data_IF_193508205686
#
_entry.id   IF_193508205686
#
_cell.length_a   1.000
_cell.length_b   1.000
_cell.length_c   1.000
_cell.angle_alpha   90.00
_cell.angle_beta   90.00
_cell.angle_gamma   90.00
#
_symmetry.space_group_name_H-M   'P 1'
#
loop_
_entity.id
_entity.type
_entity.pdbx_description
1 polymer ?
#
# COMPACT_ATOMS: atom_id res chain seq x y z
N UNK A 1 0.08 10.07 11.55
CA UNK A 1 0.14 9.82 10.10
C UNK A 1 -0.96 8.83 9.62
N UNK A 2 -1.92 9.18 8.71
CA UNK A 2 -2.48 7.98 7.69
C UNK A 2 -2.72 8.52 6.60
N UNK A 3 -2.37 7.89 5.17
CA UNK A 3 -2.76 8.72 3.99
C UNK A 3 -4.49 8.51 3.54
N UNK A 4 -4.82 9.59 3.26
CA UNK A 4 -5.49 10.31 3.15
C UNK A 4 -6.90 8.80 2.10
N UNK A 5 -5.45 8.28 0.77
CA UNK A 5 -6.73 7.34 0.60
C UNK A 5 -7.08 5.82 1.11
N UNK A 6 -6.08 5.73 2.27
CA UNK A 6 -6.63 4.75 3.27
C UNK A 6 -7.45 5.02 4.46
N UNK A 7 -7.76 5.56 4.47
CA UNK A 7 -8.79 6.61 5.53
C UNK A 7 -10.37 5.50 5.20
N UNK A 8 -10.55 5.16 4.12
CA UNK A 8 -11.76 5.06 3.66
C UNK A 8 -11.67 3.36 3.74
N UNK A 9 -10.32 2.73 4.04
CA UNK A 9 -9.98 1.39 3.84
C UNK A 9 -10.14 0.93 5.48
N UNK A 10 -9.50 1.43 5.80
CA UNK A 10 -9.57 0.99 7.41
C UNK A 10 -10.52 1.33 8.60
N UNK A 11 -10.65 0.46 9.42
CA UNK A 11 -11.87 1.30 10.59
C UNK A 11 -10.32 2.39 11.33
N UNK A 12 -11.22 2.92 12.37
CA UNK A 12 -10.34 4.56 12.82
C UNK A 12 -9.43 3.90 13.96
N UNK A 13 -9.57 2.68 14.34
CA UNK A 13 -8.61 2.36 15.75
C UNK A 13 -7.22 2.22 14.92
N UNK A 14 -7.03 3.08 14.87
CA UNK A 14 -5.48 3.76 14.46
C UNK A 14 -4.69 3.65 15.26
N UNK A 15 -3.40 2.68 15.61
CA UNK A 15 -2.53 3.06 16.72
C UNK A 15 -1.50 4.14 15.95
N UNK A 16 -1.88 5.97 16.16
CA UNK A 16 -0.47 6.44 15.58
C UNK A 16 0.96 6.15 16.71
N UNK A 17 1.60 5.93 15.91
CA UNK A 17 3.18 5.81 16.75
C UNK A 17 3.60 7.09 16.81
N UNK A 18 3.67 7.76 16.11
CA UNK A 18 4.39 9.24 15.74
C UNK A 18 4.74 9.78 14.30
N UNK A 19 4.91 10.97 14.09
CA UNK A 19 4.79 11.48 12.69
C UNK A 19 6.01 11.00 11.79
N UNK A 20 6.42 10.09 12.08
CA UNK A 20 7.33 9.50 11.16
C UNK A 20 7.39 8.04 10.44
N UNK A 21 6.56 7.71 11.08
CA UNK A 21 5.89 5.69 11.50
C UNK A 21 4.25 5.90 11.91
N UNK A 22 3.54 5.11 10.84
CA UNK A 22 2.53 4.22 11.06
C UNK A 22 2.37 3.03 10.98
N UNK A 23 1.45 1.94 11.83
CA UNK A 23 1.79 0.77 11.74
C UNK A 23 0.41 0.08 12.54
N UNK A 24 0.00 -0.38 11.55
CA UNK A 24 -1.84 -1.08 12.30
C UNK A 24 -2.10 -2.49 11.99
N UNK A 25 -3.11 -2.87 12.50
CA UNK A 25 -4.14 -4.22 11.99
C UNK A 25 -4.15 -3.61 10.60
N UNK A 26 -4.76 -4.53 9.43
CA UNK A 26 -5.79 -3.70 8.54
C UNK A 26 -6.95 -4.39 9.06
N UNK A 27 -8.31 -4.00 9.76
CA UNK A 27 -9.18 -3.64 9.51
C UNK A 27 -10.28 -2.84 9.00
N UNK A 28 -11.18 -4.14 8.25
CA UNK A 28 -12.45 -3.41 7.62
C UNK A 28 -13.14 -2.49 8.18
N UNK A 29 -14.17 -1.19 8.11
CA UNK A 29 -15.10 -0.51 8.92
C UNK A 29 -16.03 -1.53 8.80
N UNK A 30 -16.58 -2.92 8.64
CA UNK A 30 -17.55 -4.19 8.69
C UNK A 30 -16.87 -4.70 10.06
N UNK A 31 -15.50 -4.51 10.64
CA UNK A 31 -14.94 -5.25 11.80
C UNK A 31 -14.43 -6.67 11.05
N UNK A 32 -14.63 -6.56 10.00
CA UNK A 32 -13.77 -7.98 9.44
C UNK A 32 -11.45 -7.90 9.41
N UNK A 33 -11.61 -8.52 9.69
CA UNK A 33 -9.51 -8.65 9.35
C UNK A 33 -8.61 -9.21 8.30
N UNK A 34 -9.99 -9.95 7.70
CA UNK A 34 -9.66 -11.13 6.42
C UNK A 34 -10.17 -10.10 5.08
N UNK A 35 -9.08 -10.55 4.51
CA UNK A 35 -8.99 -9.85 2.88
C UNK A 35 -8.88 -10.76 1.88
N UNK A 36 -9.04 -10.75 0.90
CA UNK A 36 -8.60 -11.54 -0.70
C UNK A 36 -7.56 -10.42 -1.03
N UNK A 37 -6.38 -10.34 -1.40
CA UNK A 37 -5.40 -9.29 -1.79
C UNK A 37 -5.36 -9.60 -3.35
N UNK A 38 -4.99 -8.68 -4.26
CA UNK A 38 -4.75 -8.54 -5.09
C UNK A 38 -3.81 -7.50 -6.16
N UNK A 39 -3.25 -8.23 -6.77
CA UNK A 39 -1.76 -7.22 -6.58
C UNK A 39 -1.23 -7.67 -8.44
N UNK A 40 -0.62 -7.21 -8.93
CA UNK A 40 0.15 -7.33 -10.53
C UNK A 40 0.33 -8.81 -10.86
N UNK A 41 0.69 -10.02 -10.14
CA UNK A 41 0.79 -10.82 -10.74
C UNK A 41 1.80 -11.66 -10.91
N UNK A 42 2.98 -10.78 -10.48
CA UNK A 42 4.63 -10.83 -11.04
C UNK A 42 4.90 -11.27 -10.12
N UNK A 43 6.21 -11.98 -9.55
CA UNK A 43 6.57 -12.79 -8.41
C UNK A 43 8.19 -13.33 -8.81
N UNK A 44 9.04 -13.10 -8.03
CA UNK A 44 10.39 -13.54 -8.18
C UNK A 44 10.30 -15.06 -8.00
N UNK A 45 11.62 -15.61 -9.23
CA UNK A 45 11.14 -16.79 -9.58
C UNK A 45 11.66 -17.98 -8.34
N UNK A 46 12.39 -17.31 -7.50
CA UNK A 46 13.06 -18.37 -5.86
C UNK A 46 12.86 -17.80 -4.65
N UNK A 47 11.28 -16.65 -4.91
CA UNK A 47 10.93 -16.20 -3.70
C UNK A 47 9.95 -16.96 -3.09
N UNK A 48 9.95 -18.36 -2.06
CA UNK A 48 8.91 -19.10 -1.53
C UNK A 48 7.66 -18.58 -0.87
N UNK A 49 7.19 -16.98 -1.01
CA UNK A 49 6.70 -16.40 -0.57
C UNK A 49 5.17 -15.75 -1.80
N UNK A 50 6.17 -15.51 -2.73
CA UNK A 50 5.37 -14.89 -3.93
C UNK A 50 5.31 -13.48 -3.55
N UNK A 51 5.93 -12.75 -2.96
CA UNK A 51 6.12 -10.76 -2.95
C UNK A 51 6.00 -10.41 -4.26
N UNK A 52 5.00 -9.56 -4.32
CA UNK A 52 4.80 -8.88 -5.43
C UNK A 52 6.06 -7.98 -5.90
N UNK A 53 6.15 -8.28 -7.28
CA UNK A 53 7.27 -7.39 -7.83
C UNK A 53 6.79 -6.39 -9.05
N UNK A 54 7.01 -5.42 -8.82
CA UNK A 54 7.23 -4.44 -10.05
C UNK A 54 7.09 -4.66 -11.76
N UNK A 55 5.95 -4.36 -12.55
CA UNK A 55 5.75 -4.82 -13.74
C UNK A 55 6.33 -2.93 -14.47
N UNK A 56 6.24 -3.43 -15.94
CA UNK A 56 6.54 -2.21 -16.16
C UNK A 56 4.94 -2.39 -17.27
N UNK A 57 4.69 -1.07 -17.38
CA UNK A 57 3.71 -0.64 -18.18
C UNK A 57 4.18 1.00 -18.88
N UNK A 58 4.04 1.05 -20.52
CA UNK A 58 4.97 1.78 -21.37
C UNK A 58 6.59 2.04 -20.87
N UNK A 59 7.00 1.07 -20.13
CA UNK A 59 7.87 1.22 -19.77
C UNK A 59 8.32 2.10 -18.45
N UNK A 60 7.68 1.94 -17.57
CA UNK A 60 7.59 3.04 -16.36
C UNK A 60 7.15 1.30 -15.59
N UNK A 61 8.23 1.92 -14.07
CA UNK A 61 7.54 0.53 -13.28
C UNK A 61 6.38 1.34 -13.33
N UNK A 62 5.61 -0.05 -12.72
CA UNK A 62 4.19 -0.52 -12.01
C UNK A 62 3.98 -1.20 -10.89
N UNK A 63 3.46 -1.09 -9.69
CA UNK A 63 3.16 -1.42 -8.70
C UNK A 63 1.99 -1.18 -7.96
N UNK A 64 1.07 -2.04 -8.16
CA UNK A 64 -0.07 -2.18 -7.62
C UNK A 64 -0.94 -3.04 -6.73
N UNK A 65 -1.63 -2.58 -4.98
CA UNK A 65 -1.91 -3.66 -4.02
C UNK A 65 -3.38 -3.04 -4.62
N UNK A 66 -4.47 -4.09 -4.22
CA UNK A 66 -6.01 -4.14 -3.77
C UNK A 66 -6.29 -5.03 -2.96
N UNK A 67 -7.16 -4.86 -2.07
CA UNK A 67 -7.48 -5.94 -1.45
C UNK A 67 -9.58 -5.87 -1.62
N UNK A 68 -9.80 -7.26 -1.13
CA UNK A 68 -11.07 -6.92 -0.57
C UNK A 68 -11.67 -7.65 0.47
N UNK A 69 -12.67 -7.27 1.08
CA UNK A 69 -12.66 -7.50 2.02
C UNK A 69 -14.13 -8.67 2.03
N UNK A 70 -13.69 -10.19 2.88
CA UNK A 70 -14.60 -11.24 2.69
C UNK A 70 -15.66 -11.16 3.29
N UNK A 71 -15.76 -10.12 4.22
CA UNK A 71 -17.76 -9.74 4.90
C UNK A 71 -18.16 -9.50 4.31
N UNK A 72 -17.71 -7.75 3.90
CA UNK A 72 -18.85 -6.45 3.27
C UNK A 72 -18.57 -6.60 1.85
N UNK A 73 -17.66 -7.48 1.13
CA UNK A 73 -16.81 -7.36 -0.27
C UNK A 73 -16.54 -5.78 -0.24
N UNK A 74 -16.31 -4.96 0.20
CA UNK A 74 -15.44 -3.86 0.12
C UNK A 74 -14.08 -3.78 -0.23
N UNK A 75 -14.03 -3.06 -1.40
CA UNK A 75 -12.69 -3.24 -2.45
C UNK A 75 -11.57 -1.55 -2.24
N UNK A 76 -11.13 -1.82 -1.67
CA UNK A 76 -9.93 -0.59 -1.10
C UNK A 76 -9.04 -1.01 -2.36
N UNK A 77 -8.41 0.39 -2.68
CA UNK A 77 -6.75 0.74 -3.53
C UNK A 77 -6.24 0.88 -2.75
N UNK A 78 -5.04 -0.59 -1.56
CA UNK A 78 -4.46 -0.09 -0.75
C UNK A 78 -2.92 0.98 -1.30
N UNK A 79 -2.39 0.63 -2.60
CA UNK A 79 -1.04 1.05 -2.87
C UNK A 79 -1.19 1.06 -4.82
N UNK A 80 -0.97 2.19 -4.67
CA UNK A 80 -0.11 2.31 -6.33
C UNK A 80 0.60 3.07 -6.61
N UNK A 81 2.18 2.92 -7.15
CA UNK A 81 3.33 3.58 -7.28
C UNK A 81 3.40 4.77 -8.16
N UNK A 82 2.34 4.79 -8.80
CA UNK A 82 2.13 5.75 -9.76
C UNK A 82 1.30 7.09 -9.53
N UNK A 83 0.71 6.77 -7.87
CA UNK A 83 -0.04 7.71 -7.53
C UNK A 83 -0.14 7.84 -6.13
N UNK A 84 0.75 7.23 -5.86
CA UNK A 84 0.78 7.19 -4.22
C UNK A 84 2.50 7.40 -3.80
N UNK A 85 2.39 7.70 -2.02
CA UNK A 85 3.88 7.98 -2.35
C UNK A 85 4.45 9.29 -2.41
N UNK A 86 6.29 9.52 -2.12
CA UNK A 86 6.84 10.46 -2.47
C UNK A 86 6.67 10.42 -4.27
N UNK A 87 6.80 9.17 -5.06
CA UNK A 87 6.98 9.76 -6.86
C UNK A 87 5.95 9.59 -6.99
N UNK A 88 4.82 8.57 -6.60
CA UNK A 88 3.41 9.12 -7.03
C UNK A 88 2.40 10.07 -6.98
N UNK A 89 3.08 10.67 -5.87
CA UNK A 89 1.88 11.89 -5.59
C UNK A 89 3.06 13.32 -5.94
N UNK A 90 4.41 13.48 -5.19
CA UNK A 90 5.25 14.57 -5.24
C UNK A 90 5.76 14.74 -6.40
N UNK A 91 6.16 13.82 -7.08
CA UNK A 91 7.01 13.52 -8.52
C UNK A 91 5.97 13.27 -9.76
N UNK A 92 4.70 13.40 -9.37
CA UNK A 92 3.63 12.31 -9.98
C UNK A 92 3.67 12.96 -11.49
N UNK A 93 3.39 11.52 -12.27
CA UNK A 93 3.58 12.00 -13.80
C UNK A 93 2.44 12.09 -14.39
N UNK A 94 1.82 12.98 -14.92
CA UNK A 94 0.51 13.11 -15.14
C UNK A 94 -0.30 12.17 -16.57
N UNK A 95 1.06 11.90 -17.37
CA UNK A 95 0.70 10.95 -18.47
C UNK A 95 1.02 9.66 -18.09
N UNK A 96 1.56 9.17 -16.99
CA UNK A 96 1.05 7.72 -16.26
C UNK A 96 0.17 7.67 -15.66
N UNK A 97 -0.67 8.89 -15.31
CA UNK A 97 -1.42 8.86 -14.52
C UNK A 97 -2.90 8.10 -15.14
N UNK A 98 -2.60 8.45 -16.52
CA UNK A 98 -3.44 8.39 -17.42
C UNK A 98 -3.96 7.01 -18.19
N UNK A 99 -2.87 6.05 -18.11
CA UNK A 99 -2.54 5.58 -18.75
C UNK A 99 -3.43 4.08 -18.25
N UNK A 100 -3.73 2.91 -19.02
CA UNK A 100 -4.79 2.13 -18.44
C UNK A 100 -4.28 1.30 -17.36
N UNK A 101 -4.41 1.11 -16.45
CA UNK A 101 -4.22 0.35 -15.05
C UNK A 101 -3.82 -1.59 -15.24
N UNK A 102 -3.19 -1.97 -14.81
CA UNK A 102 -2.99 -3.39 -15.12
C UNK A 102 -4.10 -4.15 -15.09
N UNK A 103 -4.41 -5.29 -15.14
CA UNK A 103 -5.41 -6.51 -14.33
C UNK A 103 -4.96 -6.96 -13.36
N UNK A 104 -5.03 -7.33 -12.05
CA UNK A 104 -4.63 -7.51 -11.27
C UNK A 104 -4.80 -8.80 -10.37
N UNK A 105 -4.16 -10.04 -10.64
CA UNK A 105 -4.46 -11.16 -9.88
C UNK A 105 -4.94 -11.36 -8.21
N UNK A 106 -5.56 -12.47 -8.19
CA UNK A 106 -5.99 -12.85 -6.59
C UNK A 106 -4.64 -13.78 -6.35
N UNK A 107 -3.98 -13.06 -5.23
CA UNK A 107 -3.25 -13.66 -4.00
C UNK A 107 -3.66 -14.51 -2.99
N UNK A 108 -3.12 -15.89 -3.42
CA UNK A 108 -3.18 -17.02 -2.17
C UNK A 108 -2.52 -17.67 -1.61
N UNK A 109 -2.35 -17.98 -0.35
CA UNK A 109 -1.18 -18.40 0.60
C UNK A 109 -0.93 -19.57 -0.11
N UNK A 110 0.80 -19.54 -0.45
CA UNK A 110 1.47 -20.40 -1.12
C UNK A 110 1.83 -21.94 -0.46
N UNK A 111 1.61 -21.89 0.89
CA UNK A 111 0.94 -22.83 1.57
C UNK A 111 0.10 -23.92 1.23
N UNK A 112 -1.08 -23.14 1.94
CA UNK A 112 -2.41 -23.75 2.02
C UNK A 112 -3.50 -23.00 0.82
N UNK A 113 -2.54 -22.38 -0.23
CA UNK A 113 -3.63 -21.93 -1.13
C UNK A 113 -5.19 -21.02 -1.37
N UNK A 114 -5.31 -21.08 0.42
CA UNK A 114 -6.48 -20.15 1.31
C UNK A 114 -6.37 -18.57 0.30
N UNK A 115 -7.50 -18.06 0.27
CA UNK A 115 -7.38 -16.84 -0.51
C UNK A 115 -7.74 -15.84 0.59
N UNK A 116 -8.16 -16.12 1.83
CA UNK A 116 -8.34 -14.86 2.45
C UNK A 116 -7.28 -14.83 3.87
N UNK A 117 -6.74 -13.62 3.94
CA UNK A 117 -5.15 -13.37 4.68
C UNK A 117 -5.96 -12.03 5.61
N UNK A 118 -5.29 -11.86 6.82
CA UNK A 118 -5.08 -10.98 7.81
C UNK A 118 -3.95 -10.10 7.39
N UNK A 119 -3.95 -9.05 7.67
CA UNK A 119 -2.48 -7.80 7.17
C UNK A 119 -2.31 -6.90 8.45
N UNK A 120 -0.85 -6.77 8.07
CA UNK A 120 0.09 -5.63 9.11
C UNK A 120 0.33 -4.28 7.76
N UNK A 121 -0.27 -3.15 8.34
CA UNK A 121 0.53 -2.60 7.48
C UNK A 121 1.10 -1.38 7.85
N UNK A 122 2.39 -1.04 7.18
CA UNK A 122 3.54 0.15 8.01
C UNK A 122 3.88 1.07 6.83
N UNK A 123 3.70 2.58 7.58
CA UNK A 123 4.02 3.94 6.59
C UNK A 123 4.96 4.00 7.56
N UNK A 124 6.05 4.74 6.51
CA UNK A 124 7.25 5.45 6.79
C UNK A 124 7.44 6.85 5.97
N UNK A 125 7.26 8.03 7.18
CA UNK A 125 7.47 9.15 5.81
C UNK A 125 8.49 10.19 7.05
N UNK A 126 8.92 10.84 6.38
CA UNK A 126 10.37 12.41 6.82
C UNK A 126 9.62 12.87 7.89
N UNK A 127 7.97 13.02 7.64
CA UNK A 127 7.51 13.74 8.54
C UNK A 127 7.63 15.64 8.56
N UNK A 128 6.29 15.85 9.19
CA UNK A 128 5.75 17.18 9.01
C UNK A 128 6.75 18.22 8.58
N UNK A 129 7.62 18.40 9.57
CA UNK A 129 8.71 19.29 8.83
C UNK A 129 9.53 19.33 8.20
N UNK A 130 9.87 18.16 7.52
CA UNK A 130 11.06 17.88 6.12
C UNK A 130 10.23 17.89 5.22
N UNK A 131 8.92 17.56 5.29
CA UNK A 131 7.98 18.30 4.17
C UNK A 131 7.29 19.94 4.32
N UNK A 132 7.45 20.85 4.83
CA UNK A 132 7.39 22.24 5.12
C UNK A 132 8.38 22.38 4.81
N UNK A 133 9.36 22.24 5.23
CA UNK A 133 11.59 22.16 4.17
C UNK A 133 10.99 22.46 2.77
N UNK A 134 10.53 21.14 2.39
CA UNK A 134 10.62 20.72 0.71
C UNK A 134 9.87 21.85 0.22
N UNK A 135 8.32 22.12 0.89
CA UNK A 135 7.20 23.10 0.55
C UNK A 135 8.00 24.55 -0.08
N UNK A 136 9.02 24.53 0.94
CA UNK A 136 9.64 26.45 0.51
C UNK A 136 9.86 26.49 -0.47
N UNK A 137 10.78 25.10 -0.99
CA UNK A 137 11.78 25.02 -2.44
C UNK A 137 10.48 24.52 -3.55
N UNK A 138 9.31 24.17 -3.43
CA UNK A 138 8.45 24.05 -4.55
C UNK A 138 7.42 24.76 -4.84
N UNK A 139 6.84 26.07 -3.83
CA UNK A 139 5.88 26.69 -4.30
C UNK A 139 4.33 26.38 -3.70
N UNK A 140 3.77 26.82 -4.45
CA UNK A 140 2.02 27.12 -3.99
C UNK A 140 1.59 25.18 -4.35
N UNK A 141 2.17 24.38 -4.65
CA UNK A 141 1.68 23.06 -5.52
C UNK A 141 0.83 22.61 -4.11
N UNK A 142 1.12 22.04 -3.14
CA UNK A 142 0.98 21.24 -2.43
C UNK A 142 0.70 22.06 -1.23
N UNK A 143 -0.26 21.62 -0.10
CA UNK A 143 -0.85 21.93 1.28
C UNK A 143 0.45 21.24 2.40
N UNK A 144 1.13 22.32 3.31
CA UNK A 144 0.95 21.59 4.65
C UNK A 144 0.43 20.36 4.58
N UNK A 145 -0.82 19.98 4.88
CA UNK A 145 -1.77 18.98 5.29
C UNK A 145 -1.37 17.57 4.15
N UNK A 146 -0.72 18.23 3.34
CA UNK A 146 -0.25 16.76 2.06
C UNK A 146 0.96 15.74 2.23
N UNK A 147 1.06 15.95 3.26
CA UNK A 147 2.68 15.52 4.19
C UNK A 147 1.98 13.98 4.19
N UNK A 148 1.12 13.72 4.75
CA UNK A 148 0.35 12.37 5.22
C UNK A 148 0.33 11.06 4.00
N UNK A 149 0.45 12.40 2.48
CA UNK A 149 0.01 11.14 1.53
C UNK A 149 1.59 11.25 0.90
N UNK A 150 2.82 11.77 1.03
CA UNK A 150 3.95 11.93 0.74
C UNK A 150 4.94 10.91 1.28
N UNK A 151 4.06 9.88 2.05
CA UNK A 151 5.17 9.05 2.50
C UNK A 151 6.66 8.71 1.70
N UNK A 152 7.74 7.73 2.51
CA UNK A 152 8.91 7.26 1.67
C UNK A 152 8.50 5.73 1.83
N UNK A 153 7.99 5.23 2.45
CA UNK A 153 7.89 3.89 2.20
C UNK A 153 6.37 2.77 2.53
N UNK A 154 5.93 2.13 1.95
CA UNK A 154 5.23 1.28 2.56
C UNK A 154 5.25 -0.35 2.64
N UNK A 155 5.08 -0.85 4.17
CA UNK A 155 5.16 -2.18 4.34
C UNK A 155 4.13 -3.39 4.40
N UNK A 156 3.69 -3.99 4.34
CA UNK A 156 2.49 -4.99 3.99
C UNK A 156 3.32 -6.51 4.32
N UNK A 157 2.27 -7.02 5.94
CA UNK A 157 3.07 -8.37 6.14
C UNK A 157 1.57 -8.92 6.08
N UNK A 158 1.51 -10.12 5.87
CA UNK A 158 0.45 -11.07 5.97
C UNK A 158 0.80 -12.34 6.81
N UNK A 159 -0.77 -12.61 7.24
CA UNK A 159 -0.73 -13.74 8.33
C UNK A 159 -2.33 -14.47 7.49
N UNK A 160 -1.69 -16.10 7.08
CA UNK A 160 -3.06 -17.13 6.51
C UNK A 160 -3.11 -17.53 7.94
N UNK A 161 -4.81 -17.38 8.06
CA UNK A 161 -5.75 -17.22 9.09
C UNK A 161 -5.79 -19.36 9.28
N UNK A 162 -5.47 -19.72 7.90
CA UNK A 162 -6.21 -21.42 8.00
C UNK A 162 -4.81 -21.95 8.52
N UNK A 163 -3.32 -21.79 7.89
CA UNK A 163 -2.08 -22.57 8.18
C UNK A 163 -1.39 -21.93 8.72
N UNK A 164 -1.68 -20.82 9.24
CA UNK A 164 -1.44 -19.84 10.29
C UNK A 164 0.17 -19.20 9.81
N UNK A 165 0.68 -19.39 8.43
CA UNK A 165 2.29 -18.66 7.92
C UNK A 165 1.80 -17.60 7.88
N UNK A 166 2.85 -17.05 8.13
CA UNK A 166 3.66 -15.45 8.16
C UNK A 166 4.23 -15.18 7.12
N UNK A 167 3.87 -14.24 6.75
CA UNK A 167 4.78 -13.73 5.62
C UNK A 167 5.34 -12.08 5.69
N UNK A 168 6.15 -11.90 6.62
CA UNK A 168 6.85 -10.69 6.65
C UNK A 168 7.39 -9.77 5.69
N UNK A 169 6.96 -8.77 5.38
CA UNK A 169 7.29 -8.01 3.92
C UNK A 169 6.89 -8.76 3.08
N UNK A 170 5.42 -9.07 3.06
CA UNK A 170 4.67 -9.54 1.83
C UNK A 170 5.12 -8.03 0.92
N UNK A 171 5.10 -7.07 1.27
CA UNK A 171 5.30 -5.64 0.50
C UNK A 171 6.12 -5.37 1.16
N UNK A 172 7.10 -4.78 0.46
CA UNK A 172 8.39 -3.79 1.08
C UNK A 172 8.70 -3.18 0.21
N UNK A 173 8.25 -1.64 -0.04
CA UNK A 173 8.31 -0.71 -1.22
C UNK A 173 8.47 0.69 -1.04
N UNK A 174 10.02 1.03 -1.45
CA UNK A 174 10.13 2.48 -0.89
C UNK A 174 10.06 3.17 -2.52
N UNK A 175 8.99 4.44 -2.47
CA UNK A 175 8.60 5.37 -3.07
C UNK A 175 9.39 6.78 -3.19
N UNK A 176 10.31 6.44 -2.99
CA UNK A 176 11.43 7.64 -3.48
C UNK A 176 12.46 7.22 -4.51
#
# INVERSE_FOLDING_TARGET
>A
MLPRHLVNCLSHNVNRLDDFRFETDFICRCGSTLFRWYTVGRYGESDPFRRPLSILIEGKPCFRIENECIKCNHRCLVFDSQIHGWNGFICRNEHLARISRPTLDLWKCTVCFAAGQSARIGIASEGESDFNEFLQSFGDRFNPDDWVDAFGWIHISLRCPDCKTDIPGWVDYETM
#
